data_IF_263637379765
#
_entry.id   IF_263637379765
#
_cell.length_a   1.000
_cell.length_b   1.000
_cell.length_c   1.000
_cell.angle_alpha   90.00
_cell.angle_beta   90.00
_cell.angle_gamma   90.00
#
_symmetry.space_group_name_H-M   'P 1'
#
loop_
_entity.id
_entity.type
_entity.pdbx_description
1 polymer ?
#
# COMPACT_ATOMS: atom_id res chain seq x y z
N UNK A 1 -10.44 1.60 24.71
CA UNK A 1 -10.86 0.01 25.79
C UNK A 1 -10.15 -0.80 24.57
N UNK A 2 -9.46 -1.93 25.07
CA UNK A 2 -9.08 -3.01 24.25
C UNK A 2 -9.93 -3.49 23.11
N UNK A 3 -9.89 -3.57 21.53
CA UNK A 3 -11.07 -4.52 20.99
C UNK A 3 -9.87 -6.00 21.40
N UNK A 4 -11.20 -6.73 20.85
CA UNK A 4 -10.51 -8.05 20.47
C UNK A 4 -11.03 -8.60 19.16
N UNK A 5 -9.85 -8.61 18.66
CA UNK A 5 -10.29 -8.72 17.04
C UNK A 5 -10.20 -10.32 16.41
N UNK A 6 -10.85 -10.95 15.80
CA UNK A 6 -10.85 -11.79 14.68
C UNK A 6 -10.56 -11.60 13.48
N UNK A 7 -9.60 -12.01 12.91
CA UNK A 7 -9.35 -11.74 11.81
C UNK A 7 -9.48 -12.74 10.65
N UNK A 8 -9.81 -12.84 9.70
CA UNK A 8 -10.19 -13.88 8.78
C UNK A 8 -9.40 -13.35 7.38
N UNK A 9 -8.81 -14.33 6.46
CA UNK A 9 -7.65 -14.30 5.47
C UNK A 9 -6.86 -15.15 5.56
N UNK A 10 -5.91 -15.41 4.33
CA UNK A 10 -4.94 -15.56 3.75
C UNK A 10 -3.78 -15.17 4.70
N UNK A 11 -2.60 -15.87 5.43
CA UNK A 11 -1.62 -15.47 6.36
C UNK A 11 -0.88 -14.94 5.20
N UNK A 12 -0.75 -14.13 4.13
CA UNK A 12 0.20 -13.34 3.38
C UNK A 12 1.09 -11.99 3.98
N UNK A 13 1.83 -11.54 3.53
CA UNK A 13 2.62 -10.29 4.20
C UNK A 13 1.35 -9.17 4.25
N UNK A 14 0.15 -9.02 3.54
CA UNK A 14 -0.49 -7.72 3.61
C UNK A 14 -1.74 -8.52 5.41
N UNK A 15 -2.21 -9.66 5.19
CA UNK A 15 -2.55 -10.16 6.34
C UNK A 15 -1.53 -9.65 7.82
N UNK A 16 -0.27 -10.41 8.03
CA UNK A 16 0.91 -10.12 8.73
C UNK A 16 0.69 -8.58 9.20
N UNK A 17 1.00 -7.89 7.92
CA UNK A 17 1.42 -6.20 8.40
C UNK A 17 -0.22 -5.59 8.89
N UNK A 18 -0.88 -6.27 8.64
CA UNK A 18 -2.05 -5.62 9.42
C UNK A 18 -2.67 -6.15 10.76
N UNK A 19 -1.88 -7.42 10.96
CA UNK A 19 -1.99 -7.78 12.22
C UNK A 19 -0.93 -7.44 13.08
N UNK A 20 0.03 -6.65 12.51
CA UNK A 20 1.20 -6.42 13.51
C UNK A 20 0.43 -5.03 13.95
N UNK A 21 0.13 -4.37 12.77
CA UNK A 21 -0.28 -2.94 13.13
C UNK A 21 -2.18 -2.80 14.15
N UNK A 22 -2.39 -3.78 14.09
CA UNK A 22 -3.54 -3.80 15.53
C UNK A 22 -3.20 -4.14 16.53
N UNK A 23 -2.46 -5.22 16.46
CA UNK A 23 -1.56 -5.30 17.66
C UNK A 23 -1.01 -3.87 18.27
N UNK A 24 0.16 -3.71 18.21
CA UNK A 24 0.66 -2.28 18.08
C UNK A 24 -0.09 -1.14 18.81
N UNK A 25 -1.63 -1.17 18.04
CA UNK A 25 -2.41 -0.12 18.24
C UNK A 25 -3.36 -0.71 19.74
N UNK A 26 -2.90 -2.27 19.94
CA UNK A 26 -3.76 -2.48 21.47
C UNK A 26 -4.52 -3.27 21.51
N UNK A 27 -4.61 -3.82 19.96
CA UNK A 27 -5.62 -4.55 19.82
C UNK A 27 -5.22 -6.08 20.53
N UNK A 28 -6.48 -7.25 20.99
CA UNK A 28 -6.32 -8.42 20.84
C UNK A 28 -6.62 -9.32 20.07
N UNK A 29 -6.04 -10.60 19.96
CA UNK A 29 -6.90 -11.57 18.73
C UNK A 29 -7.46 -12.35 19.44
N UNK A 30 -8.42 -13.29 18.84
CA UNK A 30 -9.50 -14.10 19.23
C UNK A 30 -9.45 -15.15 18.19
N UNK A 31 -9.59 -16.59 18.37
CA UNK A 31 -9.92 -17.49 17.31
C UNK A 31 -11.81 -17.86 16.66
N UNK A 32 -12.46 -17.72 17.76
CA UNK A 32 -13.57 -17.24 18.46
C UNK A 32 -14.82 -15.88 17.79
N UNK A 33 -15.43 -16.15 17.23
CA UNK A 33 -15.96 -15.11 16.57
C UNK A 33 -16.73 -14.35 17.45
N UNK A 34 -17.50 -15.09 17.97
CA UNK A 34 -18.64 -14.85 19.54
C UNK A 34 -17.47 -14.24 20.44
N UNK A 35 -16.30 -14.33 20.68
CA UNK A 35 -15.63 -13.60 21.93
C UNK A 35 -14.84 -12.26 20.95
N UNK A 36 -15.58 -11.80 19.62
CA UNK A 36 -14.61 -11.11 19.24
C UNK A 36 -15.45 -9.53 19.17
N UNK A 37 -14.80 -8.50 19.47
CA UNK A 37 -15.75 -7.01 19.26
C UNK A 37 -15.71 -6.47 18.02
N UNK A 38 -14.35 -7.04 16.98
CA UNK A 38 -14.87 -6.95 15.87
C UNK A 38 -14.07 -7.90 15.19
N UNK A 39 -14.40 -7.80 13.58
CA UNK A 39 -14.20 -9.28 12.48
C UNK A 39 -14.11 -8.04 11.64
N UNK A 40 -12.56 -8.86 10.98
CA UNK A 40 -12.23 -8.12 9.73
C UNK A 40 -11.87 -9.39 9.23
N UNK A 41 -12.10 -9.06 7.96
CA UNK A 41 -12.14 -9.82 6.75
C UNK A 41 -10.86 -9.52 5.49
N UNK A 42 -9.72 -10.25 4.95
CA UNK A 42 -8.57 -9.47 4.44
C UNK A 42 -8.28 -10.29 2.82
N UNK A 43 -9.09 -9.86 1.79
CA UNK A 43 -8.35 -10.26 0.48
C UNK A 43 -9.82 -11.11 0.33
N UNK A 44 -9.89 -12.39 -0.42
CA UNK A 44 -10.34 -12.94 -1.37
C UNK A 44 -11.54 -13.47 -0.27
N UNK A 45 -11.46 -14.01 1.48
CA UNK A 45 -11.87 -14.64 2.57
C UNK A 45 -12.95 -13.98 2.65
N UNK A 46 -12.98 -12.30 2.87
CA UNK A 46 -14.00 -11.58 2.79
C UNK A 46 -15.11 -11.72 1.72
N UNK A 47 -15.13 -12.10 1.15
CA UNK A 47 -16.16 -13.02 0.33
C UNK A 47 -17.34 -14.04 0.51
N UNK A 48 -16.66 -14.83 1.43
CA UNK A 48 -16.81 -16.29 1.77
C UNK A 48 -17.55 -16.08 2.92
N UNK A 49 -17.23 -14.70 3.93
CA UNK A 49 -17.89 -15.26 5.21
C UNK A 49 -18.76 -14.40 5.81
N UNK A 50 -19.78 -14.90 6.19
CA UNK A 50 -20.70 -13.83 6.95
C UNK A 50 -20.32 -13.07 8.22
N UNK A 51 -21.22 -12.08 8.12
CA UNK A 51 -21.24 -11.09 9.54
C UNK A 51 -19.67 -10.38 9.51
N UNK A 52 -19.47 -9.38 8.64
CA UNK A 52 -18.15 -8.93 8.52
C UNK A 52 -18.29 -7.41 9.00
N UNK A 53 -17.36 -7.15 10.00
CA UNK A 53 -17.81 -5.65 10.39
C UNK A 53 -17.08 -4.63 9.05
N UNK A 54 -15.43 -5.51 9.01
CA UNK A 54 -14.85 -4.48 8.24
C UNK A 54 -13.81 -5.55 6.92
N UNK A 55 -14.11 -5.44 5.75
CA UNK A 55 -13.47 -6.04 4.75
C UNK A 55 -12.21 -5.31 4.54
N UNK A 56 -11.57 -5.53 3.90
CA UNK A 56 -9.75 -5.32 3.71
C UNK A 56 -9.81 -5.97 2.21
N UNK A 57 -9.86 -5.31 1.02
CA UNK A 57 -9.99 -5.96 -0.39
C UNK A 57 -8.92 -5.14 -1.43
N UNK A 58 -8.21 -6.18 -2.69
CA UNK A 58 -7.76 -5.58 -3.38
C UNK A 58 -8.82 -4.65 -4.23
N UNK A 59 -8.63 -3.58 -4.57
CA UNK A 59 -9.70 -2.77 -5.71
C UNK A 59 -10.25 -3.24 -6.80
N UNK A 60 -9.68 -4.34 -7.24
CA UNK A 60 -10.54 -5.27 -8.59
C UNK A 60 -11.06 -6.60 -7.66
N UNK A 61 -11.33 -6.50 -6.94
CA UNK A 61 -12.37 -7.27 -6.27
C UNK A 61 -14.08 -6.55 -5.91
N UNK A 62 -14.92 -7.50 -6.36
CA UNK A 62 -16.20 -7.06 -5.94
C UNK A 62 -16.20 -6.77 -4.38
N UNK A 63 -17.59 -5.72 -4.07
CA UNK A 63 -17.40 -5.40 -2.89
C UNK A 63 -18.80 -6.29 -2.08
N UNK A 64 -17.82 -6.83 -0.78
CA UNK A 64 -18.51 -8.30 -0.13
C UNK A 64 -19.08 -7.42 1.01
N UNK A 65 -20.43 -8.62 1.99
CA UNK A 65 -21.27 -7.80 2.65
C UNK A 65 -20.22 -7.70 3.93
N UNK A 66 -19.93 -6.79 4.20
CA UNK A 66 -19.67 -5.88 5.26
C UNK A 66 -20.35 -4.47 6.03
N UNK A 67 -19.73 -4.25 6.75
CA UNK A 67 -20.38 -2.92 7.39
C UNK A 67 -19.72 -1.50 7.66
N UNK A 68 -18.31 -1.68 6.56
CA UNK A 68 -17.27 -1.07 6.19
C UNK A 68 -16.23 -2.12 5.34
N UNK A 69 -16.23 -0.97 4.19
CA UNK A 69 -15.20 -2.33 3.10
C UNK A 69 -13.93 -0.64 2.74
N UNK A 70 -12.76 -1.14 2.97
CA UNK A 70 -12.01 -0.80 2.03
C UNK A 70 -10.76 -1.54 1.23
N UNK A 71 -11.52 -0.57 0.01
CA UNK A 71 -10.96 -0.97 -1.41
C UNK A 71 -9.38 -0.31 -1.76
N UNK A 72 -8.51 -1.21 -1.48
CA UNK A 72 -7.21 -1.25 -1.56
C UNK A 72 -6.61 -1.01 -2.93
N UNK A 73 -5.92 0.52 -3.66
CA UNK A 73 -5.22 0.24 -5.36
C UNK A 73 -3.82 0.58 -5.08
N UNK A 74 -2.89 -0.42 -5.51
CA UNK A 74 -1.80 0.06 -6.01
C UNK A 74 -0.95 0.45 -4.40
N UNK A 75 -1.03 -1.13 -3.65
CA UNK A 75 0.06 -1.10 -2.93
C UNK A 75 1.45 -1.81 -2.84
N UNK A 76 2.39 -0.83 -2.51
CA UNK A 76 3.44 -1.45 -2.16
C UNK A 76 4.11 -2.53 -1.15
N UNK A 77 4.20 -3.49 -1.62
CA UNK A 77 4.26 -4.88 -0.44
C UNK A 77 5.50 -4.98 -0.83
N UNK A 78 6.66 -4.89 -0.08
CA UNK A 78 8.28 -5.05 -0.06
C UNK A 78 8.63 -6.70 -0.48
N UNK A 79 7.71 -7.82 0.16
CA UNK A 79 7.72 -8.86 0.04
C UNK A 79 6.90 -9.49 -1.17
N UNK A 80 6.40 -8.68 -2.08
CA UNK A 80 5.77 -9.44 -3.08
C UNK A 80 4.74 -10.00 -3.34
N UNK A 81 3.74 -9.47 -2.27
CA UNK A 81 2.23 -10.05 -2.47
C UNK A 81 1.47 -10.19 -4.01
N UNK A 82 1.52 -11.15 -4.62
CA UNK A 82 0.25 -10.99 -5.58
C UNK A 82 -0.93 -10.97 -5.61
N UNK A 83 -1.86 -10.23 -6.51
CA UNK A 83 -2.94 -9.39 -6.53
C UNK A 83 -3.24 -8.25 -5.80
N UNK A 84 -2.51 -7.19 -5.37
CA UNK A 84 -2.58 -6.05 -4.86
C UNK A 84 -1.60 -5.18 -5.47
N UNK A 85 -0.99 -5.34 -6.92
CA UNK A 85 -0.37 -4.32 -7.95
C UNK A 85 1.17 -4.36 -8.20
N UNK A 86 1.61 -5.23 -6.71
CA UNK A 86 2.93 -5.17 -6.97
C UNK A 86 3.80 -5.81 -7.56
N UNK A 87 3.13 -7.01 -8.28
CA UNK A 87 3.60 -7.90 -9.04
C UNK A 87 4.10 -7.37 -10.16
N UNK A 88 3.56 -5.83 -10.81
CA UNK A 88 3.77 -5.25 -12.03
C UNK A 88 5.07 -4.56 -12.08
N UNK A 89 5.82 -4.97 -10.76
CA UNK A 89 7.09 -4.28 -10.63
C UNK A 89 8.45 -5.37 -10.46
N UNK A 90 7.65 -6.34 -10.32
CA UNK A 90 8.85 -7.56 -10.53
C UNK A 90 10.22 -7.43 -11.25
N UNK A 91 9.30 -7.54 -12.70
CA UNK A 91 9.97 -7.64 -14.04
C UNK A 91 11.35 -6.33 -14.11
N UNK A 92 10.63 -5.27 -13.49
CA UNK A 92 11.55 -3.95 -13.53
C UNK A 92 13.34 -3.85 -12.03
N UNK A 93 12.45 -4.62 -11.18
CA UNK A 93 13.75 -4.62 -10.40
C UNK A 93 14.61 -5.54 -10.87
N UNK A 94 14.38 -6.80 -11.45
CA UNK A 94 15.33 -7.40 -12.46
C UNK A 94 16.06 -6.98 -13.37
N UNK A 95 15.11 -6.25 -14.58
CA UNK A 95 16.04 -5.17 -15.29
C UNK A 95 16.71 -4.20 -14.42
N UNK A 96 16.36 -3.79 -13.97
CA UNK A 96 17.50 -2.62 -13.01
C UNK A 96 18.88 -3.00 -12.59
N UNK A 97 18.55 -4.15 -12.36
CA UNK A 97 19.14 -5.02 -11.26
C UNK A 97 20.15 -6.07 -12.03
N UNK A 98 20.09 -5.89 -13.33
CA UNK A 98 21.08 -6.51 -14.64
C UNK A 98 21.84 -5.77 -14.91
N UNK A 99 21.09 -4.04 -14.76
CA UNK A 99 21.59 -3.13 -15.94
C UNK A 99 20.91 -3.03 -16.87
N UNK A 100 19.86 -3.87 -17.70
CA UNK A 100 19.44 -3.69 -18.83
C UNK A 100 18.81 -2.09 -19.11
N UNK A 101 18.57 -1.84 -19.94
CA UNK A 101 17.74 -0.82 -20.06
C UNK A 101 16.24 -1.32 -20.30
N UNK A 102 15.57 -1.75 -19.75
CA UNK A 102 14.15 -2.10 -20.56
C UNK A 102 13.41 -0.90 -20.50
N UNK A 103 12.09 -0.93 -21.49
CA UNK A 103 11.52 0.54 -21.68
C UNK A 103 10.42 -0.51 -20.44
N UNK A 104 9.61 0.34 -19.68
CA UNK A 104 8.63 -0.01 -19.12
C UNK A 104 7.05 -0.21 -20.49
N UNK A 105 6.34 -1.30 -19.97
CA UNK A 105 5.20 -1.34 -20.94
C UNK A 105 4.18 -0.38 -20.97
N UNK A 106 4.27 -0.25 -22.55
CA UNK A 106 3.24 0.97 -22.92
C UNK A 106 1.99 1.08 -22.40
N UNK A 107 1.78 -0.04 -22.05
CA UNK A 107 -0.03 -0.32 -21.42
C UNK A 107 -0.22 0.15 -20.25
N UNK A 108 0.96 -0.03 -19.43
CA UNK A 108 0.84 0.50 -17.79
C UNK A 108 0.61 2.29 -17.44
N UNK A 109 -0.73 2.03 -17.44
CA UNK A 109 -0.87 3.51 -16.95
C UNK A 109 -0.37 4.12 -15.86
N UNK A 110 -0.30 4.85 -15.32
CA UNK A 110 0.04 5.96 -14.18
C UNK A 110 -0.72 5.49 -13.02
N UNK A 111 -0.38 4.98 -11.69
CA UNK A 111 -0.94 4.23 -10.52
C UNK A 111 -0.53 5.22 -9.31
N UNK A 112 -1.35 4.96 -8.57
CA UNK A 112 -1.21 6.23 -7.26
C UNK A 112 -0.75 4.97 -5.99
N UNK A 113 0.45 4.52 -6.44
CA UNK A 113 1.46 3.44 -5.16
C UNK A 113 0.91 4.29 -3.78
N UNK A 114 0.89 3.46 -2.49
CA UNK A 114 0.91 3.90 -1.15
C UNK A 114 1.83 3.11 -1.24
N UNK A 115 2.60 2.62 0.17
CA UNK A 115 3.08 1.61 1.43
C UNK A 115 2.25 1.26 1.85
N UNK A 116 2.29 -0.35 2.40
CA UNK A 116 1.34 -1.28 3.00
C UNK A 116 1.42 -0.60 4.25
N UNK A 117 2.47 0.07 4.79
CA UNK A 117 2.79 0.86 6.13
C UNK A 117 1.62 1.59 6.47
N UNK A 118 1.32 2.88 5.22
CA UNK A 118 0.16 3.85 5.55
C UNK A 118 -0.78 3.18 5.23
N UNK A 119 -1.04 2.49 4.45
CA UNK A 119 -2.35 1.38 4.41
C UNK A 119 -2.97 0.68 5.33
N UNK A 120 -1.93 -0.06 6.37
CA UNK A 120 -2.61 -0.60 7.39
C UNK A 120 -2.73 -0.08 8.63
N UNK A 121 -1.98 1.32 8.51
CA UNK A 121 -2.35 2.27 9.77
C UNK A 121 -3.41 3.18 9.65
N UNK A 122 -4.05 3.22 8.32
CA UNK A 122 -4.90 3.91 8.08
C UNK A 122 -6.33 3.41 8.51
N UNK A 123 -5.95 1.76 8.19
CA UNK A 123 -7.38 0.65 8.19
C UNK A 123 -7.18 0.43 10.12
N UNK A 124 -6.40 0.43 10.68
CA UNK A 124 -6.27 0.48 12.34
C UNK A 124 -7.01 1.65 12.97
N UNK A 125 -6.51 2.41 12.75
CA UNK A 125 -6.82 3.95 12.86
C UNK A 125 -8.40 3.78 12.94
N UNK A 126 -9.09 3.53 11.56
CA UNK A 126 -10.05 3.78 11.16
C UNK A 126 -11.25 2.84 12.02
N UNK A 127 -10.48 1.31 11.68
CA UNK A 127 -11.52 0.01 12.14
C UNK A 127 -11.17 0.24 14.18
N UNK A 128 -10.02 0.70 14.51
CA UNK A 128 -10.62 0.71 16.52
C UNK A 128 -11.08 2.12 16.84
N UNK A 129 -11.38 3.22 15.93
CA UNK A 129 -12.34 3.82 16.70
C UNK A 129 -13.65 3.77 16.66
N UNK A 130 -14.40 4.50 17.62
CA UNK A 130 -15.34 4.20 18.29
C UNK A 130 -16.80 5.64 17.19
N UNK A 131 -16.06 6.14 16.18
CA UNK A 131 -16.48 7.19 15.73
C UNK A 131 -17.62 6.42 14.21
N UNK A 132 -18.45 7.29 14.12
CA UNK A 132 -19.14 6.68 13.03
C UNK A 132 -18.86 7.22 11.16
N UNK A 133 -18.56 6.09 10.94
CA UNK A 133 -17.96 6.37 9.60
C UNK A 133 -19.20 6.39 8.32
N UNK A 134 -19.58 7.77 7.62
CA UNK A 134 -21.02 7.57 6.93
C UNK A 134 -20.97 6.64 5.77
N UNK A 135 -19.40 6.48 5.11
CA UNK A 135 -19.21 5.71 4.01
C UNK A 135 -19.09 4.12 4.37
N UNK A 136 -19.93 3.20 3.48
CA UNK A 136 -19.90 1.60 3.86
C UNK A 136 -18.25 1.64 2.56
N UNK A 137 -17.85 2.23 2.11
CA UNK A 137 -17.10 2.06 0.89
C UNK A 137 -15.72 3.09 1.15
N UNK A 138 -14.66 2.69 0.86
CA UNK A 138 -13.30 3.79 1.11
C UNK A 138 -12.57 3.18 0.47
N UNK A 139 -12.24 3.98 -0.32
CA UNK A 139 -10.96 3.99 -1.24
C UNK A 139 -9.85 4.26 -1.09
N UNK A 140 -8.38 3.62 -0.56
CA UNK A 140 -7.22 3.96 -0.03
C UNK A 140 -6.36 3.59 -1.26
N UNK A 141 -5.50 4.85 -1.66
CA UNK A 141 -4.80 4.79 -2.29
C UNK A 141 -3.63 6.24 -2.08
N UNK A 142 -2.48 5.69 -2.90
CA UNK A 142 -1.17 6.94 -2.76
C UNK A 142 -1.87 8.70 -3.58
N UNK A 143 -1.28 9.62 -2.75
CA UNK A 143 -2.10 11.08 -3.44
C UNK A 143 -1.46 11.54 -4.28
N UNK A 144 -0.60 10.56 -4.92
CA UNK A 144 -0.06 10.98 -6.56
C UNK A 144 0.15 10.26 -7.00
N UNK A 145 0.12 10.40 -8.37
CA UNK A 145 -0.26 9.55 -9.65
C UNK A 145 1.67 9.36 -10.04
N UNK A 146 2.28 8.23 -10.48
CA UNK A 146 3.25 8.25 -10.58
C UNK A 146 3.24 7.20 -12.00
N UNK A 147 3.71 7.80 -13.32
CA UNK A 147 3.68 7.08 -14.78
C UNK A 147 5.18 6.02 -14.52
N UNK A 148 4.51 4.86 -15.53
CA UNK A 148 6.04 3.48 -15.15
C UNK A 148 7.04 4.38 -15.85
N UNK A 149 7.20 5.56 -16.73
CA UNK A 149 8.00 5.74 -16.46
C UNK A 149 9.01 6.61 -15.54
N UNK A 150 8.55 7.44 -14.81
CA UNK A 150 8.91 7.93 -13.09
C UNK A 150 8.85 6.77 -12.31
N UNK A 151 8.36 5.82 -11.99
CA UNK A 151 8.92 4.44 -11.48
C UNK A 151 10.06 4.17 -11.35
N UNK A 152 10.01 4.00 -13.27
CA UNK A 152 11.94 3.29 -13.48
C UNK A 152 12.87 4.08 -13.57
N UNK A 153 12.58 5.31 -13.82
CA UNK A 153 14.09 6.25 -13.61
C UNK A 153 13.98 6.22 -11.83
N UNK A 154 13.18 6.49 -11.03
CA UNK A 154 13.64 6.25 -9.53
C UNK A 154 14.07 5.09 -9.28
N UNK A 155 13.58 3.97 -9.97
CA UNK A 155 14.36 2.65 -9.37
C UNK A 155 15.50 2.49 -10.16
N UNK A 156 15.93 3.24 -11.41
CA UNK A 156 17.46 3.15 -11.77
C UNK A 156 18.67 4.14 -10.86
N UNK A 157 18.01 5.32 -10.49
CA UNK A 157 18.74 6.02 -10.19
C UNK A 157 18.83 5.62 -8.51
N UNK A 158 17.55 5.21 -7.68
CA UNK A 158 18.41 4.59 -5.99
C UNK A 158 19.04 3.18 -6.53
N UNK A 159 19.43 2.24 -7.34
CA UNK A 159 20.01 1.09 -7.26
C UNK A 159 21.00 1.78 -8.13
N UNK A 160 21.92 2.72 -8.76
CA UNK A 160 22.59 3.45 -9.40
C UNK A 160 23.74 3.65 -7.68
N UNK A 161 22.82 4.71 -7.14
CA UNK A 161 23.64 5.51 -5.95
C UNK A 161 24.03 3.53 -5.50
N UNK A 162 23.19 2.79 -4.69
CA UNK A 162 23.60 1.83 -3.92
C UNK A 162 24.78 1.12 -5.01
N UNK A 163 24.60 1.47 -5.83
CA UNK A 163 26.39 0.16 -6.98
C UNK A 163 27.18 1.48 -6.51
N UNK A 164 26.93 2.71 -6.64
CA UNK A 164 27.74 3.43 -6.61
C UNK A 164 28.47 3.59 -5.08
N UNK A 165 28.04 3.64 -4.43
CA UNK A 165 28.50 3.15 -3.13
C UNK A 165 29.09 1.99 -2.46
N UNK A 166 28.69 0.95 -3.39
CA UNK A 166 29.26 -0.54 -2.89
C UNK A 166 30.70 -0.08 -3.86
N UNK A 167 30.68 0.44 -4.97
CA UNK A 167 31.91 0.65 -5.62
C UNK A 167 33.08 1.93 -5.70
N UNK A 168 32.54 2.83 -4.59
CA UNK A 168 33.04 3.92 -4.21
C UNK A 168 33.18 5.03 -5.21
N UNK A 169 32.60 5.12 -6.61
CA UNK A 169 32.43 5.64 -7.77
C UNK A 169 31.28 6.92 -7.93
N UNK A 170 31.00 7.28 -6.68
CA UNK A 170 30.18 8.42 -6.79
C UNK A 170 30.70 9.38 -7.64
N UNK A 171 29.58 10.19 -8.40
CA UNK A 171 29.92 11.11 -9.47
C UNK A 171 29.22 12.62 -8.44
N UNK A 172 29.04 14.20 -9.10
CA UNK A 172 28.33 14.81 -8.42
C UNK A 172 27.09 14.80 -9.16
N UNK A 173 27.04 14.02 -10.30
CA UNK A 173 25.82 13.70 -11.10
C UNK A 173 24.77 12.69 -10.54
N UNK A 174 25.69 11.74 -10.08
CA UNK A 174 24.91 10.44 -9.37
C UNK A 174 25.01 10.97 -8.00
N UNK A 175 24.80 12.58 -7.51
CA UNK A 175 24.38 12.96 -6.24
C UNK A 175 23.54 13.91 -6.61
N UNK A 176 23.62 14.84 -7.69
CA UNK A 176 23.09 16.12 -8.44
C UNK A 176 21.74 15.73 -8.98
N UNK A 177 20.57 16.32 -8.99
CA UNK A 177 19.20 16.29 -9.76
C UNK A 177 18.27 15.10 -8.53
N UNK A 178 17.98 15.87 -8.37
CA UNK A 178 16.25 15.21 -7.93
C UNK A 178 15.42 16.53 -8.30
N UNK A 179 15.20 16.27 -9.52
CA UNK A 179 13.85 16.46 -9.89
C UNK A 179 12.40 15.56 -9.64
N UNK A 180 12.06 15.37 -8.36
CA UNK A 180 10.66 14.72 -7.70
C UNK A 180 10.41 14.35 -8.92
N UNK A 181 10.62 12.41 -9.01
CA UNK A 181 9.79 12.12 -10.08
C UNK A 181 8.39 12.88 -10.42
N UNK A 182 7.73 13.06 -9.48
CA UNK A 182 6.32 13.70 -9.62
C UNK A 182 6.19 15.14 -10.05
N UNK A 183 7.16 15.74 -10.76
CA UNK A 183 7.39 16.88 -11.40
C UNK A 183 7.10 16.48 -13.01
N UNK A 184 7.66 15.59 -13.38
CA UNK A 184 6.34 15.51 -14.80
C UNK A 184 5.11 14.89 -14.31
N UNK A 185 4.37 16.10 -13.69
CA UNK A 185 2.95 15.59 -14.43
C UNK A 185 2.42 14.60 -15.36
N UNK A 186 2.28 13.82 -15.50
CA UNK A 186 1.25 12.54 -16.05
C UNK A 186 0.61 13.24 -17.09
N UNK A 187 0.47 13.69 -17.87
CA UNK A 187 -0.78 15.05 -18.76
C UNK A 187 -2.20 14.23 -19.11
N UNK A 188 -1.74 12.69 -18.91
CA UNK A 188 -3.27 12.27 -19.31
C UNK A 188 -4.32 12.23 -17.97
N UNK A 189 -5.66 12.10 -18.46
CA UNK A 189 -6.59 11.78 -17.61
C UNK A 189 -6.47 10.08 -16.71
N UNK A 190 -6.00 10.34 -15.66
CA UNK A 190 -6.05 9.07 -14.77
C UNK A 190 -6.75 9.22 -13.57
N UNK A 191 -8.09 8.21 -13.70
CA UNK A 191 -9.11 7.79 -12.63
C UNK A 191 -8.49 7.93 -11.32
N UNK A 192 -8.23 9.08 -10.61
CA UNK A 192 -7.95 8.74 -9.05
C UNK A 192 -9.04 7.97 -8.72
N UNK A 193 -9.61 6.96 -7.73
CA UNK A 193 -10.36 7.15 -6.64
C UNK A 193 -10.92 8.20 -5.66
N UNK A 194 -12.20 7.90 -5.18
CA UNK A 194 -12.22 9.25 -4.51
C UNK A 194 -11.50 9.13 -3.13
N UNK A 195 -10.79 9.99 -2.68
CA UNK A 195 -10.12 9.84 -1.44
C UNK A 195 -10.95 10.78 -0.81
N UNK A 196 -11.83 11.82 -0.77
CA UNK A 196 -12.55 12.57 0.50
C UNK A 196 -13.22 11.44 1.39
N UNK A 197 -13.76 10.46 1.63
CA UNK A 197 -14.53 9.31 2.46
C UNK A 197 -13.03 9.06 3.02
N UNK A 198 -11.85 9.05 2.29
CA UNK A 198 -10.89 8.00 3.34
C UNK A 198 -10.16 9.36 3.62
N UNK A 199 -9.92 10.57 3.72
CA UNK A 199 -9.51 11.75 4.35
C UNK A 199 -10.30 11.94 5.19
N UNK A 200 -11.81 12.06 5.31
CA UNK A 200 -12.61 12.51 6.40
C UNK A 200 -13.04 11.37 7.62
N UNK A 201 -13.09 10.13 7.17
CA UNK A 201 -12.68 8.99 8.22
C UNK A 201 -11.10 9.08 8.47
N UNK A 202 -10.27 9.62 7.91
CA UNK A 202 -8.89 9.65 8.95
C UNK A 202 -8.97 10.71 10.32
N UNK A 203 -10.16 11.90 10.17
CA UNK A 203 -9.98 13.30 10.76
C UNK A 203 -11.50 12.46 11.72
N UNK A 204 -12.26 11.83 11.27
CA UNK A 204 -12.74 11.04 12.50
C UNK A 204 -12.46 10.40 13.33
N UNK A 205 -11.40 9.79 12.59
CA UNK A 205 -10.65 8.36 13.53
C UNK A 205 -9.22 9.89 14.39
N UNK A 206 -9.22 10.60 14.61
CA UNK A 206 -8.44 11.41 15.51
C UNK A 206 -7.21 11.92 14.85
N UNK A 207 -7.23 11.77 13.52
CA UNK A 207 -6.03 12.53 12.74
C UNK A 207 -6.09 13.58 12.02
N UNK A 208 -5.41 14.92 12.79
CA UNK A 208 -5.99 16.53 12.55
C UNK A 208 -5.73 16.65 11.20
N UNK A 209 -5.11 15.83 9.65
CA UNK A 209 -4.32 16.30 9.03
C UNK A 209 -5.46 15.42 8.07
N UNK A 210 -5.86 14.55 8.73
CA UNK A 210 -6.32 13.96 7.09
C UNK A 210 -5.58 12.93 6.65
N UNK A 211 -6.12 12.09 5.90
CA UNK A 211 -5.36 11.51 4.62
C UNK A 211 -4.31 11.60 4.62
N UNK A 212 -2.57 11.28 5.07
CA UNK A 212 -1.27 11.39 4.21
C UNK A 212 -0.32 10.47 4.68
N UNK A 213 -0.53 9.62 3.54
CA UNK A 213 0.92 8.49 3.76
C UNK A 213 2.35 9.12 3.69
N UNK A 214 2.71 9.15 5.29
CA UNK A 214 3.84 9.54 5.70
C UNK A 214 5.34 8.66 5.34
N UNK A 215 5.25 7.56 4.56
CA UNK A 215 6.28 6.61 3.55
C UNK A 215 6.30 6.96 2.33
N UNK A 216 7.74 7.86 2.18
CA UNK A 216 7.75 7.93 0.74
C UNK A 216 8.57 6.72 -0.14
N UNK A 217 7.68 7.06 -2.01
CA UNK A 217 7.46 6.23 -2.45
C UNK A 217 8.77 5.14 -2.93
N UNK A 218 10.46 5.84 -2.60
CA UNK A 218 11.42 5.95 -2.88
C UNK A 218 11.66 4.98 -1.39
N UNK A 219 11.35 5.05 -0.30
CA UNK A 219 11.33 3.47 0.77
C UNK A 219 11.04 2.79 -0.15
N UNK A 220 9.70 2.63 -0.06
CA UNK A 220 8.90 1.17 -0.54
C UNK A 220 9.86 0.50 -1.93
N UNK A 221 10.23 1.10 -2.40
CA UNK A 221 10.88 0.74 -4.19
C UNK A 221 12.50 0.11 -3.21
N UNK A 222 12.94 1.01 -2.63
CA UNK A 222 14.38 -0.31 -1.83
C UNK A 222 13.74 -0.89 -1.47
N UNK A 223 12.94 -0.79 -0.34
CA UNK A 223 12.18 -2.27 0.23
C UNK A 223 12.32 -3.38 -0.48
N UNK A 224 11.48 -3.01 -2.03
CA UNK A 224 11.00 -3.79 -2.93
C UNK A 224 12.96 -4.56 -3.21
N UNK A 225 13.88 -3.63 -3.70
CA UNK A 225 15.35 -3.73 -4.12
C UNK A 225 15.47 -5.02 -2.75
N UNK A 226 15.09 -4.66 -2.18
CA UNK A 226 15.99 -5.11 -0.72
C UNK A 226 15.28 -6.53 -0.05
N UNK A 227 13.86 -6.74 -0.47
CA UNK A 227 13.71 -7.92 -0.36
C UNK A 227 13.83 -8.88 -1.76
N UNK A 228 13.82 -8.33 -2.53
CA UNK A 228 14.65 -9.30 -4.02
C UNK A 228 16.19 -9.63 -3.67
N UNK A 229 16.91 -9.41 -3.30
CA UNK A 229 17.59 -10.02 -2.90
C UNK A 229 17.84 -11.63 -2.14
N UNK A 230 16.75 -12.26 -2.05
CA UNK A 230 16.54 -13.32 -1.54
C UNK A 230 16.36 -14.52 -1.86
N UNK A 231 16.02 -14.54 -3.24
CA UNK A 231 15.75 -16.00 -4.65
C UNK A 231 16.70 -15.63 -4.96
#
# INVERSE_FOLDING_TARGET
MTKAVHLIGRQDAVYLALADRLERAGATFTEHKEDSDLIIAIGENAHFSSEIDVAVIPSNFPTPNAKLTFRVHDILVPQHVNGWGVEVLSDWIDWVKSGSQGNPPADIDARHWVHIRDVTDAIVQISLTDAEIPNREIDLAGRRAWSSSAVLDEMKLLWGRYTDALHLSHTVESLTNVPSPASQQFDGQISRPDLVPLHNAMIASGREEGWRPLTAMRVGLMELFAHSQGE
#
